data_IF_506059458668
#
_entry.id   IF_506059458668
#
_cell.length_a   1.000
_cell.length_b   1.000
_cell.length_c   1.000
_cell.angle_alpha   90.00
_cell.angle_beta   90.00
_cell.angle_gamma   90.00
#
_symmetry.space_group_name_H-M   'P 1'
#
loop_
_entity.id
_entity.type
_entity.pdbx_description
1 polymer ?
#
# COMPACT_ATOMS: atom_id res chain seq x y z
N UNK A 1 11.15 -5.87 -26.70
CA UNK A 1 12.10 -5.79 -25.48
C UNK A 1 11.21 -5.04 -24.08
N UNK A 2 10.84 -6.16 -23.03
CA UNK A 2 10.43 -5.49 -21.62
C UNK A 2 10.99 -6.94 -20.48
N UNK A 3 11.91 -7.34 -20.49
CA UNK A 3 12.37 -8.28 -19.72
C UNK A 3 13.07 -7.44 -18.92
N UNK A 4 13.13 -6.45 -18.08
CA UNK A 4 13.83 -5.52 -17.43
C UNK A 4 12.81 -4.97 -15.96
N UNK A 5 12.00 -5.27 -15.94
CA UNK A 5 11.38 -4.46 -14.72
C UNK A 5 11.17 -5.48 -13.51
N UNK A 6 10.72 -6.71 -13.90
CA UNK A 6 10.36 -8.22 -13.00
C UNK A 6 11.42 -8.59 -12.29
N UNK A 7 11.99 -8.84 -13.04
CA UNK A 7 13.00 -9.59 -12.90
C UNK A 7 13.93 -8.62 -11.38
N UNK A 8 13.83 -7.37 -11.45
CA UNK A 8 14.36 -6.65 -10.42
C UNK A 8 13.89 -6.55 -8.27
N UNK A 9 12.08 -7.46 -8.79
CA UNK A 9 11.79 -7.87 -7.79
C UNK A 9 12.00 -9.26 -7.18
N UNK A 10 12.57 -9.60 -7.83
CA UNK A 10 12.97 -11.25 -7.26
C UNK A 10 13.42 -11.68 -6.18
N UNK A 11 14.22 -10.97 -5.76
CA UNK A 11 15.12 -11.49 -4.73
C UNK A 11 14.60 -10.17 -3.58
N UNK A 12 13.16 -9.65 -3.63
CA UNK A 12 12.96 -8.54 -2.84
C UNK A 12 12.00 -9.16 -2.26
N UNK A 13 12.20 -9.15 -0.73
CA UNK A 13 10.79 -9.20 0.14
C UNK A 13 9.33 -9.07 -0.07
N UNK A 14 8.16 -9.56 0.75
CA UNK A 14 7.12 -9.08 0.34
C UNK A 14 6.68 -7.53 1.10
N UNK A 15 7.23 -7.76 2.27
CA UNK A 15 7.45 -6.03 3.00
C UNK A 15 8.29 -5.35 1.84
N UNK A 16 9.45 -5.62 1.72
CA UNK A 16 10.21 -4.66 0.36
C UNK A 16 9.37 -4.76 -0.98
N UNK A 17 8.15 -5.33 -1.21
CA UNK A 17 7.52 -5.50 -2.63
C UNK A 17 6.09 -4.24 -2.40
N UNK A 18 5.91 -4.56 -1.03
CA UNK A 18 4.42 -3.52 -0.45
C UNK A 18 4.93 -2.17 0.01
N UNK A 19 6.49 -2.10 0.12
CA UNK A 19 6.77 -0.50 0.54
C UNK A 19 7.39 0.13 -1.17
N UNK A 20 7.54 -0.38 -2.03
CA UNK A 20 7.34 -0.16 -3.45
C UNK A 20 6.31 0.50 -4.07
N UNK A 21 5.23 -0.48 -3.47
CA UNK A 21 4.00 0.15 -3.75
C UNK A 21 3.49 1.07 -3.20
N UNK A 22 3.97 1.39 -1.98
CA UNK A 22 3.79 2.42 -0.81
C UNK A 22 4.08 3.90 -1.62
N UNK A 23 5.47 3.77 -2.31
CA UNK A 23 6.65 4.84 -2.81
C UNK A 23 5.59 5.05 -4.10
N UNK A 24 5.21 3.99 -4.90
CA UNK A 24 4.67 4.54 -5.69
C UNK A 24 2.99 5.25 -5.98
N UNK A 25 2.43 5.01 -4.90
CA UNK A 25 0.95 5.58 -4.28
C UNK A 25 1.69 6.36 -3.53
N UNK A 26 2.02 7.20 -3.35
CA UNK A 26 2.84 8.82 -2.65
C UNK A 26 3.00 9.56 -3.72
N UNK A 27 3.81 9.20 -4.57
CA UNK A 27 4.48 10.14 -6.11
C UNK A 27 2.89 9.83 -6.95
N UNK A 28 1.90 9.18 -7.22
CA UNK A 28 1.30 9.56 -7.69
C UNK A 28 0.30 10.78 -6.74
N UNK A 29 0.00 10.57 -5.43
CA UNK A 29 -0.78 11.32 -4.85
C UNK A 29 -0.24 12.77 -4.71
N UNK A 30 1.12 12.80 -4.46
CA UNK A 30 1.75 14.02 -4.26
C UNK A 30 2.39 14.85 -5.74
N UNK A 31 1.89 14.32 -6.56
CA UNK A 31 1.83 14.82 -8.35
C UNK A 31 0.63 14.72 -8.52
N UNK A 32 -0.54 14.63 -8.55
CA UNK A 32 -1.80 14.46 -9.12
C UNK A 32 -2.74 15.27 -8.56
N UNK A 33 -2.26 15.12 -6.87
CA UNK A 33 -3.15 16.16 -5.70
C UNK A 33 -2.18 16.77 -4.77
N UNK A 34 -1.31 17.80 -5.44
CA UNK A 34 -0.08 18.36 -4.51
C UNK A 34 -0.66 19.86 -3.31
N UNK A 35 -1.95 19.50 -3.94
CA UNK A 35 -2.83 20.68 -2.75
C UNK A 35 -3.65 19.79 -1.42
N UNK A 36 -3.15 18.66 -1.31
CA UNK A 36 -3.99 17.75 0.02
C UNK A 36 -2.53 17.57 0.57
N UNK A 37 -2.97 17.75 1.83
CA UNK A 37 -2.07 16.77 2.92
C UNK A 37 -2.31 15.04 2.64
N UNK A 38 -1.71 14.90 2.35
CA UNK A 38 -1.78 13.28 2.15
C UNK A 38 -1.46 12.94 3.80
N UNK A 39 -0.92 13.50 4.25
CA UNK A 39 -0.05 12.93 5.59
C UNK A 39 -1.23 11.45 6.52
N UNK A 40 -2.63 11.78 6.25
CA UNK A 40 -3.20 10.95 7.05
C UNK A 40 -3.38 9.46 6.38
N UNK A 41 -3.22 10.00 5.47
CA UNK A 41 -3.24 8.71 4.37
C UNK A 41 -1.95 7.87 4.63
N UNK A 42 -0.73 8.89 4.45
CA UNK A 42 0.47 7.66 4.82
C UNK A 42 0.76 7.15 5.84
N UNK A 43 -0.08 7.94 6.76
CA UNK A 43 0.51 6.98 8.14
C UNK A 43 0.13 6.13 8.43
N UNK A 44 -1.39 5.92 8.05
CA UNK A 44 -2.20 4.17 7.79
C UNK A 44 -1.23 3.73 7.29
N UNK A 45 -1.00 3.69 6.01
CA UNK A 45 -0.11 3.00 4.71
C UNK A 45 0.95 1.92 5.57
N UNK A 46 1.74 3.29 6.10
CA UNK A 46 3.30 2.95 6.43
C UNK A 46 3.04 2.26 7.58
N UNK A 47 1.88 2.25 8.23
CA UNK A 47 1.76 1.23 9.67
C UNK A 47 1.99 0.18 9.47
N UNK A 48 1.20 -0.39 8.31
CA UNK A 48 1.35 -1.37 7.92
C UNK A 48 1.98 -2.60 8.10
N UNK A 49 4.00 -2.03 7.77
CA UNK A 49 5.04 -2.58 8.03
C UNK A 49 5.86 -3.01 9.34
N UNK A 50 4.64 -2.15 10.26
CA UNK A 50 5.21 -2.77 11.68
C UNK A 50 3.79 -3.14 12.51
N UNK A 51 2.54 -3.67 11.65
CA UNK A 51 1.70 -4.43 12.32
C UNK A 51 1.63 -6.37 11.63
N UNK A 52 0.87 -6.92 12.52
CA UNK A 52 -0.01 -8.11 11.68
C UNK A 52 -0.60 -7.66 10.88
N UNK A 53 -0.46 -8.72 9.45
CA UNK A 53 -1.07 -8.46 7.76
C UNK A 53 -2.69 -7.82 8.21
N UNK A 54 -3.91 -8.74 8.80
CA UNK A 54 -4.80 -7.83 9.51
C UNK A 54 -5.30 -6.85 10.10
N UNK A 55 -4.20 -6.37 10.83
CA UNK A 55 -3.96 -5.40 11.66
C UNK A 55 -3.93 -4.64 11.03
N UNK A 56 -3.16 -4.42 9.88
CA UNK A 56 -2.67 -3.17 9.15
C UNK A 56 -3.63 -2.88 7.63
N UNK A 57 -4.73 -4.43 7.76
CA UNK A 57 -5.61 -4.68 6.56
C UNK A 57 -6.52 -3.15 7.28
N UNK A 58 -7.15 -3.71 8.83
CA UNK A 58 -7.92 -3.11 9.16
C UNK A 58 -7.52 -1.36 9.74
N UNK A 59 -6.44 -1.60 9.58
CA UNK A 59 -6.07 0.41 9.91
C UNK A 59 -6.01 0.90 8.60
N UNK A 60 -5.08 0.43 7.26
CA UNK A 60 -5.48 0.96 6.33
C UNK A 60 -6.66 1.01 5.24
N UNK A 61 -7.61 -0.01 5.66
CA UNK A 61 -9.27 0.04 5.26
C UNK A 61 -9.86 1.68 5.47
N UNK A 62 -9.14 2.24 6.61
CA UNK A 62 -10.06 3.33 6.89
C UNK A 62 -9.46 4.58 5.92
N UNK A 63 -8.10 4.60 5.36
CA UNK A 63 -7.55 5.25 3.91
C UNK A 63 -7.72 5.16 2.71
N UNK A 64 -9.01 4.43 2.75
CA UNK A 64 -9.42 3.92 1.15
C UNK A 64 -10.63 3.87 1.11
N UNK A 65 -10.96 4.80 -0.45
CA UNK A 65 -11.90 5.81 -0.61
C UNK A 65 -13.12 4.55 -0.47
N UNK A 66 -12.87 3.17 -1.33
CA UNK A 66 -14.12 2.33 -1.55
C UNK A 66 -14.43 1.98 -0.30
N UNK A 67 -13.59 1.99 1.03
CA UNK A 67 -14.33 1.37 2.11
C UNK A 67 -15.10 2.73 3.38
N UNK A 68 -14.02 4.14 2.79
CA UNK A 68 -14.18 4.72 3.96
C UNK A 68 -15.86 5.32 3.59
N UNK A 69 -16.15 5.68 1.93
CA UNK A 69 -17.10 6.29 1.39
C UNK A 69 -18.36 5.46 1.02
N UNK A 70 -18.36 4.04 1.70
CA UNK A 70 -19.15 3.03 1.14
C UNK A 70 -20.72 3.46 1.69
N UNK A 71 -20.57 4.38 2.93
CA UNK A 71 -22.21 4.40 3.19
C UNK A 71 -21.54 6.01 2.78
N UNK A 72 -23.37 6.71 3.28
CA UNK A 72 -23.10 8.14 3.15
C UNK A 72 -23.17 8.91 4.48
N UNK A 73 -23.31 8.45 5.55
CA UNK A 73 -22.72 8.85 7.44
C UNK A 73 -21.87 8.14 7.99
N UNK A 74 -21.18 8.89 8.50
CA UNK A 74 -19.97 8.58 9.77
C UNK A 74 -20.37 7.09 10.62
N UNK A 75 -21.65 7.77 11.28
CA UNK A 75 -22.79 6.54 11.83
C UNK A 75 -22.91 5.30 11.36
N UNK A 76 -23.56 4.95 10.05
CA UNK A 76 -23.55 3.69 8.78
C UNK A 76 -21.89 3.41 8.63
N UNK A 77 -21.06 4.26 8.30
CA UNK A 77 -19.94 3.43 8.44
C UNK A 77 -19.00 2.81 9.36
N UNK A 78 -19.56 3.78 10.80
CA UNK A 78 -18.48 3.00 11.72
C UNK A 78 -19.22 1.86 12.63
N UNK A 79 -20.52 1.81 12.36
CA UNK A 79 -21.09 1.23 12.89
C UNK A 79 -21.39 -0.59 12.33
N UNK A 80 -21.74 -0.51 10.62
CA UNK A 80 -21.50 -1.28 9.57
C UNK A 80 -20.12 -2.04 9.08
N UNK A 81 -18.63 -1.37 8.86
CA UNK A 81 -17.61 -1.05 8.60
C UNK A 81 -16.36 -1.59 9.59
N UNK A 82 -16.58 -1.03 10.23
CA UNK A 82 -15.76 -0.90 11.53
C UNK A 82 -15.96 -1.11 12.92
N UNK A 83 -17.21 -1.95 13.46
CA UNK A 83 -17.85 -2.42 14.52
C UNK A 83 -17.53 -1.51 15.68
N UNK A 84 -17.69 0.26 15.55
CA UNK A 84 -17.96 1.39 16.08
C UNK A 84 -16.85 1.74 16.57
N UNK A 85 -15.49 1.14 15.90
CA UNK A 85 -13.98 1.65 16.48
C UNK A 85 -13.30 3.01 15.54
N UNK A 86 -14.22 3.00 14.44
CA UNK A 86 -14.15 4.39 14.04
C UNK A 86 -14.14 5.74 14.08
N UNK A 87 -12.69 6.64 14.97
CA UNK A 87 -13.07 7.52 15.26
C UNK A 87 -13.24 8.93 14.20
N UNK A 88 -14.17 9.70 14.74
CA UNK A 88 -14.86 10.55 14.28
C UNK A 88 -14.12 11.76 13.23
N UNK A 89 -13.07 12.12 14.05
CA UNK A 89 -12.21 13.02 13.87
C UNK A 89 -11.39 12.60 12.46
N UNK A 90 -10.60 11.19 12.90
CA UNK A 90 -10.14 10.81 11.64
C UNK A 90 -11.20 9.93 10.19
N UNK A 91 -12.89 10.40 10.39
CA UNK A 91 -13.36 9.79 9.77
C UNK A 91 -13.48 11.39 8.51
N UNK A 92 -13.73 12.15 9.38
CA UNK A 92 -14.06 13.34 8.93
C UNK A 92 -12.50 14.37 7.70
N UNK A 93 -11.32 14.00 8.46
CA UNK A 93 -10.49 14.15 7.72
C UNK A 93 -10.01 13.72 6.81
N UNK A 94 -10.39 12.02 6.93
CA UNK A 94 -10.27 11.41 5.83
C UNK A 94 -10.88 11.52 4.14
N UNK A 95 -12.18 11.77 4.93
CA UNK A 95 -13.08 11.87 3.63
C UNK A 95 -13.08 13.18 3.18
N UNK A 96 -13.07 14.57 3.77
CA UNK A 96 -12.43 15.50 3.46
C UNK A 96 -11.00 15.51 2.01
N UNK A 97 -9.89 14.50 2.50
CA UNK A 97 -8.82 14.17 0.78
C UNK A 97 -9.77 14.24 -0.10
N UNK A 98 -10.56 13.43 -0.10
CA UNK A 98 -11.33 12.78 -1.25
C UNK A 98 -12.51 13.39 -1.40
N UNK A 99 -13.18 14.87 -0.90
CA UNK A 99 -14.11 15.31 -1.49
C UNK A 99 -13.79 15.85 -3.09
N UNK A 100 -14.56 15.47 -4.07
CA UNK A 100 -14.42 15.94 -5.45
C UNK A 100 -13.63 15.82 -6.29
N UNK A 101 -12.68 14.76 -5.62
CA UNK A 101 -11.96 13.96 -6.46
C UNK A 101 -12.41 12.19 -6.59
N UNK A 102 -13.02 11.83 -6.00
CA UNK A 102 -13.68 10.34 -6.43
C UNK A 102 -15.02 10.86 -4.98
N UNK A 103 -15.32 9.21 -5.84
CA UNK A 103 -17.16 9.42 -5.49
C UNK A 103 -16.69 7.52 -4.51
N UNK A 104 -15.87 6.91 -4.34
CA UNK A 104 -15.64 6.15 -3.88
C UNK A 104 -16.15 4.43 -4.16
N UNK A 105 -17.02 4.83 -5.45
CA UNK A 105 -17.09 3.51 -6.23
C UNK A 105 -16.04 2.82 -6.50
N UNK A 106 -15.17 2.73 -6.37
CA UNK A 106 -13.96 1.53 -7.58
C UNK A 106 -13.83 1.57 -8.75
N UNK A 107 -14.29 2.67 -9.30
CA UNK A 107 -14.43 2.82 -10.84
C UNK A 107 -13.47 4.12 -11.02
N UNK A 108 -12.69 4.86 -10.50
CA UNK A 108 -11.92 5.87 -10.63
C UNK A 108 -10.54 5.58 -10.53
N UNK A 109 -9.92 6.26 -10.74
CA UNK A 109 -8.42 5.92 -10.56
C UNK A 109 -7.79 5.94 -9.59
N UNK A 110 -7.92 7.24 -8.54
CA UNK A 110 -7.57 7.09 -7.40
C UNK A 110 -7.97 6.07 -6.42
N UNK A 111 -9.22 5.27 -6.15
CA UNK A 111 -9.83 4.65 -6.03
C UNK A 111 -8.75 2.95 -6.29
N UNK A 112 -8.86 3.01 -7.75
CA UNK A 112 -7.81 1.90 -8.10
C UNK A 112 -6.09 2.04 -7.00
N UNK A 113 -5.64 3.04 -7.58
CA UNK A 113 -4.64 3.15 -7.13
C UNK A 113 -4.33 2.82 -5.03
N UNK A 114 -5.64 3.43 -4.46
CA UNK A 114 -5.69 3.42 -3.56
C UNK A 114 -5.57 1.89 -2.66
N UNK A 115 -6.59 1.18 -3.60
CA UNK A 115 -7.05 -0.34 -3.84
C UNK A 115 -5.19 -1.24 -3.24
N UNK A 116 -4.67 -1.12 -4.52
CA UNK A 116 -3.63 -2.25 -4.46
C UNK A 116 -2.68 -2.57 -3.32
N UNK A 117 -2.61 -1.86 -1.92
CA UNK A 117 -2.36 -2.41 -0.71
C UNK A 117 -3.70 -3.27 -0.41
N UNK A 118 -4.66 -3.09 -0.02
CA UNK A 118 -5.92 -4.30 0.22
C UNK A 118 -5.92 -5.53 -0.91
N UNK A 119 -5.78 -5.30 -2.27
CA UNK A 119 -5.41 -6.15 -2.99
C UNK A 119 -4.08 -7.05 -2.75
N UNK A 120 -2.84 -6.93 -2.28
CA UNK A 120 -1.33 -7.06 -1.65
C UNK A 120 -1.87 -8.11 -0.50
N UNK A 121 -2.41 -7.55 0.51
CA UNK A 121 -2.99 -7.94 1.92
C UNK A 121 -4.00 -9.54 1.32
N UNK A 122 -4.78 -9.09 0.56
CA UNK A 122 -5.68 -10.44 -0.03
C UNK A 122 -4.94 -11.58 -0.49
N UNK A 123 -4.42 -11.00 -1.29
CA UNK A 123 -2.96 -11.96 -2.20
C UNK A 123 -2.32 -12.67 -1.24
N UNK A 124 -1.52 -11.97 -0.26
CA UNK A 124 -0.97 -12.68 0.61
C UNK A 124 -1.48 -13.71 1.52
N UNK A 125 -2.78 -13.31 2.31
CA UNK A 125 -3.21 -13.61 3.31
C UNK A 125 -3.37 -15.23 3.05
N UNK A 126 -2.57 -15.75 3.58
CA UNK A 126 -2.87 -17.75 3.68
C UNK A 126 -2.32 -18.32 2.62
N UNK A 127 -0.93 -17.66 1.61
CA UNK A 127 -0.31 -17.82 0.93
C UNK A 127 0.99 -18.39 0.96
N UNK A 128 1.27 -18.56 0.51
CA UNK A 128 3.32 -18.96 0.58
C UNK A 128 3.63 -17.94 -0.65
N UNK A 129 5.10 -18.26 -0.43
CA UNK A 129 5.68 -16.90 -1.15
C UNK A 129 5.71 -16.93 -2.46
N UNK A 130 5.91 -18.59 -2.85
CA UNK A 130 6.25 -18.51 -4.59
C UNK A 130 4.91 -18.43 -5.63
N UNK A 131 3.06 -18.92 -4.40
CA UNK A 131 2.09 -18.57 -4.84
C UNK A 131 2.13 -17.08 -4.95
N UNK A 132 1.84 -16.19 -3.72
CA UNK A 132 1.66 -14.59 -4.00
C UNK A 132 2.47 -13.96 -4.67
N UNK A 133 3.78 -14.67 -5.33
CA UNK A 133 4.68 -13.16 -5.77
C UNK A 133 4.60 -12.86 -7.50
N UNK A 134 4.06 -13.72 -7.96
CA UNK A 134 3.29 -13.43 -9.69
C UNK A 134 2.03 -12.62 -9.22
N UNK A 135 1.14 -12.61 -8.13
CA UNK A 135 -0.09 -11.76 -8.06
C UNK A 135 0.75 -10.07 -7.85
N UNK A 136 1.89 -10.42 -6.85
CA UNK A 136 1.95 -9.19 -6.10
C UNK A 136 2.77 -8.53 -7.36
N UNK A 137 3.55 -8.88 -8.30
CA UNK A 137 4.11 -8.60 -9.40
C UNK A 137 3.30 -7.71 -10.15
N UNK A 138 2.01 -8.52 -10.58
CA UNK A 138 0.86 -8.11 -10.98
C UNK A 138 0.74 -6.14 -10.73
N UNK A 139 0.37 -6.26 -9.26
CA UNK A 139 -0.12 -5.03 -8.51
C UNK A 139 1.52 -3.94 -8.74
N UNK A 140 2.54 -4.34 -8.83
CA UNK A 140 3.38 -3.54 -9.26
C UNK A 140 3.57 -3.11 -10.61
N UNK A 141 3.25 -4.00 -11.49
CA UNK A 141 3.15 -3.70 -12.90
C UNK A 141 1.88 -3.00 -13.08
N UNK A 142 0.94 -2.93 -12.73
CA UNK A 142 -0.38 -1.60 -11.99
C UNK A 142 -0.27 -0.48 -12.00
N UNK A 143 0.43 -0.28 -10.70
CA UNK A 143 1.13 0.97 -10.43
C UNK A 143 1.70 1.43 -11.08
N UNK A 144 3.16 1.01 -11.63
CA UNK A 144 3.72 1.17 -12.78
C UNK A 144 3.22 1.81 -14.07
N UNK A 145 2.14 1.05 -14.86
CA UNK A 145 1.56 1.32 -15.51
C UNK A 145 0.71 2.49 -15.30
N UNK A 146 -0.23 2.89 -14.51
CA UNK A 146 -0.69 4.00 -14.25
C UNK A 146 0.47 5.46 -13.82
N UNK A 147 1.70 5.36 -13.09
CA UNK A 147 2.55 6.04 -13.09
C UNK A 147 3.24 6.64 -14.47
N UNK A 148 3.49 5.61 -15.53
CA UNK A 148 3.47 5.80 -16.63
C UNK A 148 2.47 6.70 -17.45
N UNK A 149 1.23 6.27 -17.15
CA UNK A 149 0.56 6.91 -17.79
C UNK A 149 0.77 8.14 -17.37
N UNK A 150 0.98 9.15 -16.49
CA UNK A 150 1.10 10.14 -15.98
C UNK A 150 2.35 10.70 -16.09
N UNK A 151 3.42 10.22 -16.87
CA UNK A 151 4.90 10.53 -16.95
C UNK A 151 5.05 10.72 -15.00
N UNK A 152 5.03 9.90 -14.40
CA UNK A 152 5.73 10.20 -13.32
C UNK A 152 6.48 9.38 -12.91
N UNK A 153 7.96 9.68 -12.73
CA UNK A 153 8.62 8.72 -12.61
C UNK A 153 8.84 7.90 -11.49
N UNK A 154 9.26 7.01 -11.74
CA UNK A 154 9.15 5.36 -10.45
C UNK A 154 10.01 5.86 -10.08
N UNK A 155 9.75 5.35 -8.47
CA UNK A 155 10.43 5.09 -7.35
C UNK A 155 11.72 4.10 -7.39
N UNK A 156 13.38 4.89 -6.27
CA UNK A 156 14.58 4.19 -6.98
C UNK A 156 14.36 3.16 -5.91
N UNK A 157 14.77 2.37 -6.91
CA UNK A 157 14.93 0.22 -6.38
C UNK A 157 15.64 0.23 -5.78
N UNK A 158 17.01 0.97 -5.28
CA UNK A 158 17.92 0.80 -4.96
C UNK A 158 17.93 1.25 -2.98
N UNK A 159 16.79 1.86 -2.90
CA UNK A 159 16.45 2.41 -1.64
C UNK A 159 15.58 0.62 -0.65
N UNK A 160 15.65 0.12 -1.45
CA UNK A 160 14.68 -1.52 -1.29
C UNK A 160 16.22 -1.95 -0.96
N UNK A 161 16.89 -2.06 -1.08
CA UNK A 161 18.58 -2.80 -0.76
C UNK A 161 18.49 -3.93 0.30
N UNK A 162 17.86 -2.94 1.78
CA UNK A 162 17.62 -3.92 2.93
C UNK A 162 16.70 -4.97 2.90
N UNK A 163 15.46 -5.08 1.97
CA UNK A 163 14.43 -6.07 1.84
C UNK A 163 14.94 -6.92 0.92
N UNK A 164 16.26 -7.18 0.19
CA UNK A 164 17.16 -8.10 -0.46
C UNK A 164 17.10 -9.58 0.25
N UNK A 165 16.89 -10.39 -0.33
CA UNK A 165 17.11 -11.94 0.11
C UNK A 165 17.43 -13.09 -0.61
N UNK A 166 18.21 -14.02 -0.26
CA UNK A 166 18.80 -15.21 -1.00
C UNK A 166 17.52 -16.37 -1.24
N UNK A 167 17.38 -16.34 -2.28
CA UNK A 167 16.45 -17.71 -2.83
C UNK A 167 17.03 -19.32 -2.78
N UNK A 168 15.74 -19.62 -2.40
CA UNK A 168 16.12 -20.73 -2.54
C UNK A 168 17.64 -21.68 -1.41
N UNK A 169 17.62 -20.63 -0.43
CA UNK A 169 18.01 -20.95 0.82
C UNK A 169 17.09 -21.93 2.06
N UNK A 170 17.62 -23.25 2.20
CA UNK A 170 17.31 -24.15 3.16
C UNK A 170 16.56 -23.53 4.68
N UNK A 171 15.51 -23.48 4.56
CA UNK A 171 14.81 -23.01 5.97
C UNK A 171 14.68 -24.15 6.62
N UNK A 172 15.31 -23.75 8.26
CA UNK A 172 15.17 -25.07 9.46
C UNK A 172 13.27 -25.02 9.66
N UNK A 173 13.39 -25.81 10.49
CA UNK A 173 11.96 -26.29 10.49
C UNK A 173 11.18 -24.94 11.33
N UNK A 174 12.32 -24.17 11.95
CA UNK A 174 11.38 -23.18 12.62
C UNK A 174 11.52 -21.85 12.32
N UNK A 175 12.41 -21.99 11.37
CA UNK A 175 12.80 -20.09 10.83
C UNK A 175 11.34 -20.16 9.70
N UNK A 176 11.38 -18.30 9.62
CA UNK A 176 10.06 -17.83 8.68
C UNK A 176 11.03 -18.41 7.05
N UNK A 177 9.86 -18.73 6.24
CA UNK A 177 10.53 -18.42 5.13
C UNK A 177 10.71 -16.89 4.66
N UNK A 178 12.48 -17.10 3.93
CA UNK A 178 12.92 -15.52 3.75
C UNK A 178 12.34 -14.84 3.52
N UNK A 179 11.43 -14.99 2.38
CA UNK A 179 10.32 -13.96 0.86
C UNK A 179 9.85 -13.37 1.67
N UNK A 180 9.05 -13.27 3.16
CA UNK A 180 8.25 -12.39 3.38
C UNK A 180 8.37 -11.13 3.67
N UNK A 181 9.80 -11.27 4.76
CA UNK A 181 10.70 -9.75 5.03
C UNK A 181 9.90 -9.99 6.83
N UNK A 182 10.53 -9.29 7.50
CA UNK A 182 10.16 -8.70 8.75
C UNK A 182 9.08 -7.35 8.82
N UNK A 183 8.67 -7.64 10.40
CA UNK A 183 7.73 -6.36 10.44
C UNK A 183 8.78 -5.29 10.97
N UNK A 184 9.33 -3.97 10.14
CA UNK A 184 10.02 -3.08 10.70
C UNK A 184 9.28 -1.40 10.45
N UNK A 185 9.71 -0.54 11.14
CA UNK A 185 9.20 0.53 10.67
C UNK A 185 10.07 1.38 9.50
N UNK A 186 9.11 1.48 8.48
CA UNK A 186 9.51 1.33 7.47
C UNK A 186 9.51 3.54 6.50
N UNK A 187 8.96 3.66 7.62
CA UNK A 187 8.44 5.09 7.14
C UNK A 187 9.42 6.15 6.31
N UNK A 188 10.51 5.97 6.75
CA UNK A 188 11.75 6.30 6.51
C UNK A 188 11.89 6.38 4.76
N UNK A 189 10.81 5.23 4.24
CA UNK A 189 10.85 5.82 2.90
C UNK A 189 9.71 6.15 2.07
N UNK A 190 8.67 6.66 3.06
CA UNK A 190 7.99 7.56 2.61
C UNK A 190 7.99 9.15 2.38
N UNK A 191 8.14 9.43 1.50
CA UNK A 191 8.19 10.97 0.85
C UNK A 191 7.11 11.97 1.65
N UNK A 192 6.00 11.42 2.32
CA UNK A 192 4.74 12.57 2.33
C UNK A 192 5.07 12.85 3.91
N UNK A 193 5.50 11.70 4.58
CA UNK A 193 6.12 11.74 6.04
C UNK A 193 7.85 12.53 6.18
N UNK A 194 8.60 12.23 5.21
CA UNK A 194 9.47 12.95 5.62
C UNK A 194 9.86 13.85 5.07
N UNK A 195 9.03 14.62 4.23
CA UNK A 195 9.18 15.89 3.95
C UNK A 195 9.64 17.16 4.80
N UNK A 196 11.10 17.16 4.74
CA UNK A 196 11.68 18.59 5.62
C UNK A 196 11.39 19.78 4.47
N UNK A 197 10.26 20.17 5.82
CA UNK A 197 9.58 21.60 5.76
C UNK A 197 10.67 22.71 5.54
#
# INVERSE_FOLDING_TARGET
MSDSNIKGFHNITMTGRLCYIFMCIERYLTTLYPERDWTPVSKRMWQWTTHWWNESWDIYSQAVPEFILEFDTYEETNERSYEGNLDKDDYDEITALFRGITDGKGTDELCQVLMIPSDFGSICEGSCVEGAEPLVTELIEDIESILKKHNIPFPDRASLSHFEYERGKPVGREEKEPGWGDFENTEFLSIILNKTT
#
